data_IF_102838030701
#
_entry.id   IF_102838030701
#
_cell.length_a   1.000
_cell.length_b   1.000
_cell.length_c   1.000
_cell.angle_alpha   90.00
_cell.angle_beta   90.00
_cell.angle_gamma   90.00
#
_symmetry.space_group_name_H-M   'P 1'
#
loop_
_entity.id
_entity.type
_entity.pdbx_description
1 polymer ?
#
# COMPACT_ATOMS: atom_id res chain seq x y z
N UNK A 1 45.71 20.26 -15.39
CA UNK A 1 45.17 19.32 -14.61
C UNK A 1 43.90 19.35 -14.36
N UNK A 2 42.89 19.63 -15.28
CA UNK A 2 41.45 19.61 -15.05
C UNK A 2 40.93 18.25 -16.14
N UNK A 3 40.98 17.18 -15.30
CA UNK A 3 40.51 16.16 -16.33
C UNK A 3 39.71 14.91 -14.89
N UNK A 4 40.35 15.24 -13.82
CA UNK A 4 39.75 14.40 -12.87
C UNK A 4 38.79 14.57 -11.91
N UNK A 5 38.22 16.09 -12.11
CA UNK A 5 37.31 16.05 -10.81
C UNK A 5 35.97 16.63 -11.66
N UNK A 6 35.79 15.79 -13.11
CA UNK A 6 34.51 15.91 -13.47
C UNK A 6 33.60 13.82 -13.22
N UNK A 7 34.18 13.23 -12.33
CA UNK A 7 33.92 12.14 -12.30
C UNK A 7 32.83 11.93 -10.57
N UNK A 8 33.19 12.96 -9.88
CA UNK A 8 32.62 13.10 -8.42
C UNK A 8 31.60 13.44 -7.94
N UNK A 9 30.42 14.35 -8.64
CA UNK A 9 29.09 14.41 -8.51
C UNK A 9 28.52 14.13 -9.66
N UNK A 10 27.80 12.64 -9.11
CA UNK A 10 26.58 12.02 -9.57
C UNK A 10 26.01 10.97 -8.42
N UNK A 11 26.29 11.36 -7.56
CA UNK A 11 25.56 10.25 -6.29
C UNK A 11 25.39 11.00 -5.35
N UNK A 12 24.62 12.20 -5.28
CA UNK A 12 23.81 12.89 -4.15
C UNK A 12 22.06 12.53 -4.63
N UNK A 13 21.41 11.56 -3.53
CA UNK A 13 20.05 12.00 -3.82
C UNK A 13 19.12 10.43 -4.35
N UNK A 14 19.43 9.33 -4.25
CA UNK A 14 18.18 8.18 -3.93
C UNK A 14 17.81 8.36 -2.53
N UNK A 15 16.96 9.42 -2.21
CA UNK A 15 15.91 8.95 -0.66
C UNK A 15 15.06 7.99 -1.00
N UNK A 16 14.90 7.30 -0.59
CA UNK A 16 13.91 6.16 -0.49
C UNK A 16 12.90 7.18 0.33
N UNK A 17 11.78 7.11 -1.20
CA UNK A 17 10.25 7.69 -0.28
C UNK A 17 9.96 6.47 0.51
N UNK A 18 9.18 6.66 1.35
CA UNK A 18 8.60 5.71 2.45
C UNK A 18 7.46 5.57 1.09
N UNK A 19 7.45 3.99 0.57
CA UNK A 19 6.86 3.46 0.04
C UNK A 19 5.50 2.86 0.78
N UNK A 20 4.66 3.65 0.84
CA UNK A 20 3.21 3.43 1.82
C UNK A 20 2.53 2.21 1.07
N UNK A 21 2.28 1.26 0.99
CA UNK A 21 1.32 0.08 0.77
C UNK A 21 0.13 0.82 1.08
N UNK A 22 -0.56 0.64 1.88
CA UNK A 22 -1.83 -0.06 2.01
C UNK A 22 -2.70 -1.55 1.40
N UNK A 23 -3.45 -1.56 1.57
CA UNK A 23 -4.05 -2.91 0.46
C UNK A 23 -3.79 -2.93 -0.76
N UNK A 24 -3.95 -1.77 -1.65
CA UNK A 24 -3.55 -1.61 -3.09
C UNK A 24 -2.15 -0.26 -3.01
N UNK A 25 -1.91 -0.12 -4.26
CA UNK A 25 -1.32 0.42 -4.74
C UNK A 25 -1.59 2.11 -4.40
N UNK A 26 -0.56 3.01 -3.47
CA UNK A 26 -1.46 4.37 -2.99
C UNK A 26 -0.19 4.99 -4.21
N UNK A 27 0.08 4.67 -5.44
CA UNK A 27 0.77 5.36 -6.80
C UNK A 27 -0.25 5.70 -7.64
N UNK A 28 -1.13 4.71 -7.51
CA UNK A 28 -2.64 4.63 -8.26
C UNK A 28 -3.69 4.64 -7.45
N UNK A 29 -3.82 5.94 -6.08
CA UNK A 29 -5.19 6.16 -5.62
C UNK A 29 -5.56 7.26 -6.38
N UNK A 30 -6.95 7.04 -6.55
CA UNK A 30 -8.08 7.94 -7.22
C UNK A 30 -9.26 8.16 -6.77
N UNK A 31 -9.75 7.46 -5.72
CA UNK A 31 -10.53 7.58 -4.92
C UNK A 31 -10.56 8.60 -3.88
N UNK A 32 -11.49 9.29 -3.56
CA UNK A 32 -10.95 10.78 -2.40
C UNK A 32 -10.59 9.54 -1.00
N UNK A 33 -10.91 8.31 -0.50
CA UNK A 33 -11.17 7.53 0.27
C UNK A 33 -9.71 6.61 0.04
N UNK A 34 -9.02 6.45 -1.27
CA UNK A 34 -7.83 5.89 -1.63
C UNK A 34 -6.98 7.17 -1.01
N UNK A 35 -7.33 8.20 -1.45
CA UNK A 35 -6.32 9.47 -1.49
C UNK A 35 -5.71 9.75 0.48
N UNK A 36 -6.98 9.70 0.88
CA UNK A 36 -7.39 9.95 2.49
C UNK A 36 -6.34 8.37 3.08
N UNK A 37 -6.57 7.23 2.80
CA UNK A 37 -5.75 6.17 3.61
C UNK A 37 -4.24 6.21 2.99
N UNK A 38 -4.30 6.48 1.72
CA UNK A 38 -2.19 6.88 1.21
C UNK A 38 -2.10 8.31 2.09
N UNK A 39 -3.11 8.93 2.65
CA UNK A 39 -2.25 10.26 2.67
C UNK A 39 -2.06 10.34 4.13
N UNK A 40 -2.15 9.32 5.34
CA UNK A 40 -2.31 9.08 6.91
C UNK A 40 -1.69 7.34 6.93
N UNK A 41 -0.52 7.86 7.66
CA UNK A 41 0.36 6.16 7.96
C UNK A 41 -0.09 5.50 8.49
N UNK A 42 -1.24 6.09 9.76
CA UNK A 42 -1.87 5.28 10.32
C UNK A 42 -2.66 4.30 9.81
N UNK A 43 -3.89 5.29 9.40
CA UNK A 43 -5.02 4.82 8.81
C UNK A 43 -4.67 3.54 7.43
N UNK A 44 -3.43 4.00 6.90
CA UNK A 44 -2.79 3.37 5.80
C UNK A 44 -2.23 1.53 6.57
N UNK A 45 -1.65 1.66 7.60
CA UNK A 45 -1.34 0.59 8.16
C UNK A 45 -2.65 0.02 8.92
N UNK A 46 -3.69 0.25 8.70
CA UNK A 46 -5.05 0.12 9.47
C UNK A 46 -6.23 -0.88 8.39
N UNK A 47 -5.73 -0.23 7.39
CA UNK A 47 -6.04 -0.76 5.65
C UNK A 47 -5.20 -2.37 5.60
N UNK A 48 -4.14 -2.08 5.64
CA UNK A 48 -2.87 -3.48 5.47
C UNK A 48 -3.47 -4.40 5.93
N UNK A 49 -3.70 -4.28 7.80
CA UNK A 49 -4.09 -5.22 8.34
C UNK A 49 -6.04 -5.73 8.33
N UNK A 50 -6.32 -4.75 7.65
CA UNK A 50 -7.43 -5.21 7.68
C UNK A 50 -7.66 -6.42 6.43
N UNK A 51 -7.26 -5.74 5.72
CA UNK A 51 -7.02 -7.06 4.51
C UNK A 51 -5.85 -8.05 4.38
N UNK A 52 -5.34 -7.51 5.23
CA UNK A 52 -4.67 -9.12 5.86
C UNK A 52 -5.30 -9.74 6.30
N UNK A 53 -6.16 -9.74 7.11
CA UNK A 53 -7.55 -10.21 7.87
C UNK A 53 -8.59 -10.91 7.26
N UNK A 54 -8.53 -10.11 6.21
CA UNK A 54 -10.28 -10.50 5.41
C UNK A 54 -9.82 -11.64 4.47
N UNK A 55 -7.68 -11.54 3.65
CA UNK A 55 -7.90 -12.57 2.88
C UNK A 55 -7.66 -14.08 3.80
N UNK A 56 -6.85 -13.71 5.05
CA UNK A 56 -6.59 -15.20 6.04
C UNK A 56 -8.51 -15.96 6.25
N UNK A 57 -9.33 -14.75 6.33
CA UNK A 57 -10.59 -15.12 6.62
C UNK A 57 -11.44 -16.24 5.61
N UNK A 58 -10.91 -15.60 3.96
CA UNK A 58 -11.36 -15.88 3.28
C UNK A 58 -10.48 -17.61 2.47
N UNK A 59 -9.58 -17.72 3.15
CA UNK A 59 -8.80 -18.93 3.29
C UNK A 59 -9.23 -20.09 4.49
N UNK A 60 -9.14 -19.34 5.51
CA UNK A 60 -9.74 -20.62 6.71
C UNK A 60 -11.26 -20.58 6.45
N UNK A 61 -11.80 -20.08 6.12
CA UNK A 61 -13.74 -20.81 5.73
C UNK A 61 -14.00 -21.49 4.99
N UNK A 62 -15.04 -22.14 5.31
CA UNK A 62 -15.82 -22.58 4.41
C UNK A 62 -16.58 -22.01 3.43
N UNK A 63 -16.28 -22.32 2.05
CA UNK A 63 -16.66 -22.26 0.65
C UNK A 63 -18.06 -21.17 1.01
N UNK A 64 -18.93 -21.31 1.83
CA UNK A 64 -20.37 -20.74 1.51
C UNK A 64 -20.11 -19.73 2.76
N UNK A 65 -18.99 -19.35 3.49
CA UNK A 65 -18.89 -18.01 4.67
C UNK A 65 -17.92 -18.01 3.95
N UNK A 66 -17.13 -17.99 3.36
CA UNK A 66 -16.38 -17.13 2.50
C UNK A 66 -16.91 -16.48 1.52
N UNK A 67 -18.03 -16.56 0.94
CA UNK A 67 -18.76 -16.16 0.10
C UNK A 67 -20.02 -14.67 0.33
N UNK A 68 -19.89 -15.32 2.05
CA UNK A 68 -20.63 -14.66 2.70
C UNK A 68 -20.04 -13.30 3.23
N UNK A 69 -18.89 -13.18 3.45
CA UNK A 69 -18.02 -12.09 3.56
C UNK A 69 -17.48 -11.60 2.78
N UNK A 70 -17.45 -12.18 1.76
CA UNK A 70 -17.17 -11.26 0.18
C UNK A 70 -18.50 -10.16 0.11
N UNK A 71 -19.82 -10.75 0.11
CA UNK A 71 -20.68 -10.20 -0.09
C UNK A 71 -20.86 -8.67 1.14
N UNK A 72 -20.99 -9.14 2.59
CA UNK A 72 -20.69 -8.49 3.35
C UNK A 72 -19.22 -7.31 2.67
N UNK A 73 -18.16 -7.75 2.45
CA UNK A 73 -17.01 -6.32 2.26
C UNK A 73 -17.46 -5.84 1.16
N UNK A 74 -18.26 -6.16 0.52
CA UNK A 74 -18.67 -5.29 -0.93
C UNK A 74 -19.75 -3.84 -0.51
N UNK A 75 -20.63 -4.26 0.60
CA UNK A 75 -21.80 -3.72 0.91
C UNK A 75 -21.04 -2.70 1.84
N UNK A 76 -19.84 -2.80 2.59
CA UNK A 76 -19.45 -2.02 2.88
C UNK A 76 -19.07 -0.86 2.49
#
# INVERSE_FOLDING_TARGET
>A
MLKLFSWALLCTGLLPFPAYTASYDCTQASTSAEIAVCANPSLNRLDEDMAVLYRSLLDDLPRRQAARLREDQRSW
#
